data_IF_128002055169
#
_entry.id   IF_128002055169
#
_cell.length_a   1.000
_cell.length_b   1.000
_cell.length_c   1.000
_cell.angle_alpha   90.00
_cell.angle_beta   90.00
_cell.angle_gamma   90.00
#
_symmetry.space_group_name_H-M   'P 1'
#
loop_
_entity.id
_entity.type
_entity.pdbx_description
1 polymer ?
#
# COMPACT_ATOMS: atom_id res chain seq x y z
N UNK A 1 3.94 0.00 -1.01
CA UNK A 1 4.42 0.28 -0.73
C UNK A 1 4.95 1.51 0.22
N UNK A 2 4.19 3.34 0.32
CA UNK A 2 4.01 3.45 1.41
C UNK A 2 4.58 3.38 2.73
N UNK A 3 3.70 2.18 3.27
CA UNK A 3 3.81 1.78 4.83
C UNK A 3 5.34 1.10 5.03
N UNK A 4 5.82 0.46 3.91
CA UNK A 4 7.46 -0.38 4.50
C UNK A 4 8.61 1.08 3.71
N UNK A 5 8.60 1.21 2.31
CA UNK A 5 9.35 2.11 1.84
C UNK A 5 9.83 3.29 2.14
N UNK A 6 8.30 4.33 2.24
CA UNK A 6 8.23 5.13 2.76
C UNK A 6 8.26 5.66 4.21
N UNK A 7 7.11 5.38 5.08
CA UNK A 7 7.15 5.19 6.48
C UNK A 7 8.17 4.00 7.11
N UNK A 8 8.39 2.95 6.73
CA UNK A 8 9.60 2.11 7.72
C UNK A 8 10.99 2.87 7.33
N UNK A 9 11.41 2.29 6.09
CA UNK A 9 12.46 2.48 5.25
C UNK A 9 13.18 4.16 5.17
N UNK A 10 12.21 5.25 5.63
CA UNK A 10 12.33 6.67 5.28
C UNK A 10 12.74 6.98 3.71
N UNK A 11 12.15 6.00 2.79
CA UNK A 11 12.37 6.17 1.68
C UNK A 11 11.57 6.90 0.51
N UNK A 12 11.73 7.81 -0.55
CA UNK A 12 10.75 8.23 -1.26
C UNK A 12 10.27 6.64 -2.03
N UNK A 13 8.81 6.43 -2.26
CA UNK A 13 7.86 5.60 -2.54
C UNK A 13 8.24 5.09 -3.75
N UNK A 14 8.19 3.90 -4.32
CA UNK A 14 8.64 3.46 -5.39
C UNK A 14 7.41 3.71 -6.24
N UNK A 15 6.49 3.98 -6.53
CA UNK A 15 5.26 4.89 -6.54
C UNK A 15 6.02 6.20 -7.37
N UNK A 16 6.59 6.63 -6.95
CA UNK A 16 7.34 7.99 -7.52
C UNK A 16 8.28 7.56 -7.91
N UNK A 17 9.84 7.15 -7.76
CA UNK A 17 10.68 7.29 -8.07
C UNK A 17 10.96 6.19 -9.51
N UNK A 18 9.80 5.33 -9.61
CA UNK A 18 9.72 4.55 -10.77
C UNK A 18 8.66 5.17 -11.06
N UNK A 19 8.64 6.14 -10.99
CA UNK A 19 7.11 6.91 -12.60
C UNK A 19 5.67 5.86 -12.38
N UNK A 20 5.66 5.15 -11.80
CA UNK A 20 4.50 4.11 -11.53
C UNK A 20 2.97 4.93 -11.99
N UNK A 21 3.12 6.20 -11.64
CA UNK A 21 1.68 7.33 -11.51
C UNK A 21 1.32 7.14 -13.05
N UNK A 22 3.00 7.81 -13.78
CA UNK A 22 2.41 7.84 -15.43
C UNK A 22 2.05 6.83 -15.94
N UNK A 23 2.78 5.70 -15.83
CA UNK A 23 2.66 4.14 -16.28
C UNK A 23 1.15 3.48 -16.12
N UNK A 24 0.50 4.10 -14.90
CA UNK A 24 -1.14 3.59 -14.54
C UNK A 24 -2.14 4.76 -14.65
N UNK A 25 -1.63 5.84 -15.53
CA UNK A 25 -2.58 7.30 -15.30
C UNK A 25 -3.07 7.26 -14.15
N UNK A 26 -2.24 7.12 -13.07
CA UNK A 26 -2.84 7.67 -11.77
C UNK A 26 -2.36 9.14 -11.23
N UNK A 27 -3.09 9.71 -10.19
CA UNK A 27 -2.20 10.65 -9.57
C UNK A 27 -0.52 10.47 -8.78
N UNK A 28 0.33 11.17 -9.12
CA UNK A 28 1.11 10.93 -8.20
C UNK A 28 1.12 11.10 -6.68
N UNK A 29 0.11 11.83 -5.83
CA UNK A 29 -0.38 11.71 -4.85
C UNK A 29 -1.36 10.91 -4.58
N UNK A 30 -1.78 9.56 -5.55
CA UNK A 30 -2.78 8.88 -5.13
C UNK A 30 -2.02 7.80 -4.51
N UNK A 31 -2.98 7.64 -3.15
CA UNK A 31 -3.12 7.08 -2.02
C UNK A 31 -3.84 5.64 -1.63
N UNK A 32 -4.44 5.71 -2.89
CA UNK A 32 -5.74 4.50 -2.98
C UNK A 32 -6.56 5.11 -1.76
N UNK A 33 -6.94 5.90 -0.86
CA UNK A 33 -7.72 5.94 0.19
C UNK A 33 -8.71 6.97 -0.68
N UNK A 34 -10.11 7.07 -0.08
CA UNK A 34 -11.13 8.35 -0.14
C UNK A 34 -11.18 8.67 -1.90
N UNK A 35 -11.66 7.25 -2.48
CA UNK A 35 -12.19 7.64 -3.67
C UNK A 35 -13.52 7.93 -3.54
N UNK A 36 -14.10 8.72 -4.42
CA UNK A 36 -15.73 9.16 -4.11
C UNK A 36 -16.03 8.22 -5.30
N UNK A 37 -17.35 8.22 -5.82
CA UNK A 37 -17.51 7.47 -6.77
C UNK A 37 -17.41 7.69 -7.89
N UNK A 38 -17.70 9.43 -8.47
CA UNK A 38 -17.04 10.02 -9.68
C UNK A 38 -15.95 9.70 -9.83
N UNK A 39 -14.84 9.12 -8.74
CA UNK A 39 -13.69 9.30 -9.29
C UNK A 39 -13.61 7.50 -9.61
N UNK A 40 -14.09 6.91 -9.07
CA UNK A 40 -14.16 5.51 -9.49
C UNK A 40 -14.79 4.89 -10.54
N UNK A 41 -15.52 6.01 -10.88
CA UNK A 41 -16.53 6.09 -12.33
C UNK A 41 -15.51 6.40 -13.32
N UNK A 42 -14.43 7.09 -13.09
CA UNK A 42 -12.96 7.46 -14.10
C UNK A 42 -12.23 6.97 -13.77
N UNK A 43 -12.08 6.13 -12.80
CA UNK A 43 -10.80 5.18 -12.51
C UNK A 43 -10.11 3.96 -13.80
N UNK A 44 -8.97 4.30 -14.04
CA UNK A 44 -8.25 3.97 -15.54
C UNK A 44 -8.58 2.42 -15.19
N UNK A 45 -8.32 1.73 -16.87
CA UNK A 45 -8.90 0.14 -17.06
C UNK A 45 -6.70 0.13 -16.40
N UNK A 46 -6.32 -0.56 -15.68
CA UNK A 46 -5.19 -0.82 -15.25
C UNK A 46 -4.81 -2.07 -16.10
N UNK A 47 -3.57 -2.46 -16.73
CA UNK A 47 -3.05 -3.29 -17.09
C UNK A 47 -2.37 -4.41 -16.20
N UNK A 48 -3.36 -5.60 -16.47
CA UNK A 48 -2.60 -6.70 -15.05
C UNK A 48 -0.91 -6.75 -15.18
N UNK A 49 -0.38 -6.73 -16.17
CA UNK A 49 1.00 -7.14 -16.10
C UNK A 49 1.85 -5.70 -15.45
N UNK A 50 1.35 -4.43 -15.78
CA UNK A 50 1.69 -3.28 -14.97
C UNK A 50 1.51 -3.20 -13.70
N UNK A 51 0.30 -4.21 -13.43
CA UNK A 51 0.04 -4.15 -11.51
C UNK A 51 0.80 -5.27 -11.24
N UNK A 52 1.27 -6.69 -11.69
CA UNK A 52 1.87 -7.20 -11.41
C UNK A 52 3.23 -6.98 -11.04
N UNK A 53 3.85 -6.18 -12.21
CA UNK A 53 5.32 -5.61 -12.06
C UNK A 53 5.76 -4.68 -10.78
N UNK A 54 4.71 -3.76 -10.84
CA UNK A 54 4.63 -3.44 -9.31
C UNK A 54 4.57 -3.75 -7.85
N UNK A 55 3.98 -4.61 -7.86
CA UNK A 55 3.51 -5.36 -6.86
C UNK A 55 4.51 -6.49 -6.59
N UNK A 56 5.17 -6.60 -8.00
CA UNK A 56 6.44 -7.78 -7.75
C UNK A 56 8.08 -6.92 -7.63
N UNK A 57 7.84 -5.74 -7.63
CA UNK A 57 8.96 -4.79 -7.19
C UNK A 57 8.97 -4.43 -5.84
N UNK A 58 7.82 -3.89 -5.18
CA UNK A 58 7.41 -3.49 -4.41
C UNK A 58 7.47 -4.33 -3.12
N UNK A 59 7.23 -5.99 -3.47
CA UNK A 59 7.29 -7.33 -2.44
C UNK A 59 8.60 -7.35 -2.44
N UNK A 60 9.55 -7.20 -3.75
CA UNK A 60 10.83 -7.85 -3.45
C UNK A 60 11.41 -6.69 -2.54
N UNK A 61 11.59 -5.42 -2.66
CA UNK A 61 11.77 -4.00 -1.67
C UNK A 61 11.66 -4.27 -0.30
N UNK A 62 10.42 -5.02 -0.12
CA UNK A 62 10.15 -5.11 1.28
C UNK A 62 10.81 -6.14 1.67
N UNK A 63 10.73 -7.52 1.24
CA UNK A 63 11.81 -8.63 1.71
C UNK A 63 13.27 -8.34 1.60
N UNK A 64 14.00 -7.84 1.09
CA UNK A 64 15.36 -7.58 1.02
C UNK A 64 15.60 -6.26 2.38
N UNK A 65 14.38 -5.81 2.55
CA UNK A 65 14.38 -4.71 3.70
C UNK A 65 14.40 -5.48 5.05
N UNK A 66 13.42 -6.33 4.98
CA UNK A 66 12.74 -6.97 6.01
C UNK A 66 14.59 -8.42 6.17
N UNK A 67 14.96 -8.70 5.81
CA UNK A 67 15.74 -9.60 5.58
C UNK A 67 17.84 -9.16 6.28
N UNK A 68 17.63 -7.66 5.69
CA UNK A 68 18.83 -7.18 5.87
C UNK A 68 18.63 -5.93 7.73
N UNK A 69 17.45 -5.80 7.84
CA UNK A 69 17.41 -5.43 9.59
C UNK A 69 17.69 -6.31 10.51
N UNK A 70 18.45 -5.86 11.60
CA UNK A 70 18.87 -6.21 13.24
C UNK A 70 17.25 -6.85 14.02
N UNK A 71 17.18 -7.57 14.61
CA UNK A 71 16.17 -7.97 15.42
C UNK A 71 15.30 -6.97 16.11
N UNK A 72 16.99 -5.96 16.75
CA UNK A 72 16.18 -4.96 17.85
C UNK A 72 15.78 -3.63 17.04
N UNK A 73 15.87 -3.69 15.50
CA UNK A 73 15.40 -2.57 14.58
C UNK A 73 13.67 -2.52 14.43
N UNK A 74 12.89 -4.39 15.17
CA UNK A 74 11.51 -3.87 15.26
C UNK A 74 10.72 -3.65 16.12
N UNK A 75 11.64 -3.43 17.17
CA UNK A 75 11.10 -2.21 18.32
C UNK A 75 11.46 -0.49 17.99
N UNK A 76 11.62 -0.53 16.98
CA UNK A 76 11.90 0.98 17.35
C UNK A 76 10.42 1.52 16.48
N UNK A 77 10.32 2.73 17.18
CA UNK A 77 9.19 3.56 17.12
C UNK A 77 9.83 5.08 16.42
N UNK A 78 9.06 5.34 14.99
CA UNK A 78 9.78 5.95 14.26
C UNK A 78 8.94 7.06 14.18
N UNK A 79 9.85 8.59 14.26
CA UNK A 79 9.19 9.46 14.17
C UNK A 79 8.78 10.23 12.68
N UNK A 80 7.65 9.60 12.30
CA UNK A 80 7.04 9.96 10.95
C UNK A 80 5.68 9.00 10.58
N UNK A 81 4.56 9.88 9.56
CA UNK A 81 3.41 9.11 10.10
C UNK A 81 3.32 8.90 8.56
N UNK A 82 2.79 7.69 7.98
CA UNK A 82 2.49 7.05 6.27
C UNK A 82 1.99 7.68 5.43
N UNK A 83 0.59 8.52 6.35
CA UNK A 83 -0.19 9.25 5.55
C UNK A 83 -0.58 10.44 6.40
N UNK A 84 0.32 11.61 6.62
CA UNK A 84 0.43 12.79 7.12
C UNK A 84 -0.55 13.79 6.96
N UNK A 85 -1.29 13.71 5.82
CA UNK A 85 -2.39 14.08 4.52
C UNK A 85 -3.55 14.05 5.49
N UNK A 86 -3.91 12.89 6.22
CA UNK A 86 -5.05 12.31 6.68
C UNK A 86 -4.72 11.99 8.38
N UNK A 87 -5.64 13.47 9.10
CA UNK A 87 -5.42 13.64 10.57
C UNK A 87 -5.42 12.33 11.20
N UNK A 88 -6.46 11.48 10.87
CA UNK A 88 -6.68 10.32 12.14
C UNK A 88 -5.78 9.83 11.79
N UNK A 89 -4.69 9.52 10.76
CA UNK A 89 -3.39 8.66 10.92
C UNK A 89 -2.69 8.83 11.33
N UNK A 90 -2.43 10.36 11.98
CA UNK A 90 -1.52 10.62 12.97
C UNK A 90 -1.84 10.32 13.94
N UNK A 91 -2.48 9.83 14.60
CA UNK A 91 -3.34 9.48 15.66
C UNK A 91 -3.03 7.86 15.78
N UNK A 92 -3.37 7.28 14.56
CA UNK A 92 -3.58 5.92 14.76
C UNK A 92 -2.07 5.32 14.92
N UNK A 93 -0.91 5.93 14.18
CA UNK A 93 0.81 5.74 14.04
C UNK A 93 1.61 6.09 15.41
N UNK A 94 0.88 6.43 15.71
CA UNK A 94 1.72 7.51 16.64
C UNK A 94 2.09 5.86 17.74
N UNK A 95 3.72 5.42 17.77
CA UNK A 95 3.77 4.48 18.95
C UNK A 95 3.95 3.54 18.02
N UNK A 96 4.02 3.05 16.86
CA UNK A 96 3.96 2.19 15.30
C UNK A 96 5.52 1.68 15.91
N UNK A 97 5.44 1.02 15.84
CA UNK A 97 6.83 -0.13 15.82
C UNK A 97 7.01 -0.16 14.40
N UNK A 98 8.13 -0.99 13.96
CA UNK A 98 8.72 -1.48 12.55
C UNK A 98 8.07 -3.03 12.55
N UNK A 99 7.79 -3.75 13.82
CA UNK A 99 7.18 -4.97 14.15
C UNK A 99 6.05 -4.80 13.39
N UNK A 100 4.77 -3.97 14.44
CA UNK A 100 3.76 -3.34 14.06
C UNK A 100 2.94 -3.02 12.75
N UNK A 101 4.06 -2.37 12.08
CA UNK A 101 4.09 -2.03 10.96
C UNK A 101 3.94 -3.44 9.77
N UNK A 102 4.88 -3.89 9.91
CA UNK A 102 4.72 -5.43 9.41
C UNK A 102 3.25 -6.20 9.48
N UNK A 103 2.93 -6.79 10.65
CA UNK A 103 1.63 -6.75 11.80
C UNK A 103 0.70 -6.26 10.75
N UNK A 104 0.90 -4.85 10.36
CA UNK A 104 -0.72 -4.44 9.75
C UNK A 104 -0.46 -4.64 8.00
N UNK A 105 0.38 -4.57 7.66
CA UNK A 105 0.88 -4.91 6.09
C UNK A 105 0.09 -6.31 6.30
N UNK A 106 0.26 -7.18 6.75
CA UNK A 106 -0.40 -8.58 6.92
C UNK A 106 -1.89 -8.54 6.99
N UNK A 107 -2.56 -7.96 7.83
CA UNK A 107 -4.16 -7.83 8.06
C UNK A 107 -4.24 -6.85 6.89
N UNK A 108 -3.48 -5.82 6.39
CA UNK A 108 -4.59 -4.61 4.97
C UNK A 108 -4.82 -6.05 3.61
N UNK A 109 -3.42 -6.46 3.74
CA UNK A 109 -3.79 -7.74 2.73
C UNK A 109 -4.69 -8.68 2.22
N UNK A 110 -5.08 -9.13 3.73
CA UNK A 110 -5.86 -10.18 4.25
C UNK A 110 -7.65 -10.11 4.04
N UNK A 111 -7.76 -8.24 4.51
CA UNK A 111 -8.51 -7.58 4.19
C UNK A 111 -9.37 -7.42 3.18
N UNK A 112 -8.20 -6.36 1.80
CA UNK A 112 -8.40 -6.98 0.50
C UNK A 112 -8.25 -8.03 -0.15
N UNK A 113 -8.08 -9.12 -0.10
CA UNK A 113 -8.36 -10.86 -0.54
C UNK A 113 -9.50 -10.51 -0.25
N UNK A 114 -10.33 -10.38 1.12
CA UNK A 114 -11.60 -10.39 1.21
C UNK A 114 -12.50 -9.77 0.31
N UNK A 115 -12.21 -8.45 0.34
CA UNK A 115 -12.92 -7.50 -0.62
C UNK A 115 -12.96 -7.95 -2.20
N UNK A 116 -11.81 -8.52 -2.68
CA UNK A 116 -11.87 -9.02 -3.93
C UNK A 116 -12.44 -9.94 -4.11
N UNK A 117 -12.29 -11.25 -3.33
CA UNK A 117 -13.54 -12.25 -3.15
C UNK A 117 -14.65 -11.92 -3.70
N UNK A 118 -15.35 -11.04 -2.75
CA UNK A 118 -16.34 -10.50 -2.06
C UNK A 118 -17.33 -10.46 -3.56
N UNK A 119 -16.15 -9.08 -4.51
CA UNK A 119 -16.26 -8.64 -5.37
C UNK A 119 -16.89 -9.71 -6.31
N UNK A 120 -15.69 -10.52 -7.06
CA UNK A 120 -15.69 -11.70 -7.57
C UNK A 120 -16.56 -12.69 -7.45
N UNK A 121 -17.90 -12.27 -5.98
CA UNK A 121 -18.23 -13.64 -6.03
C UNK A 121 -19.84 -12.92 -6.38
N UNK A 122 -20.02 -11.32 -6.36
CA UNK A 122 -21.15 -10.46 -7.22
C UNK A 122 -21.12 -10.76 -8.55
N UNK A 123 -19.87 -10.57 -9.57
CA UNK A 123 -19.57 -10.55 -10.38
C UNK A 123 -20.09 -12.20 -11.07
N UNK A 124 -19.63 -13.19 -10.45
CA UNK A 124 -20.40 -14.54 -10.99
C UNK A 124 -21.64 -14.91 -10.49
N UNK A 125 -22.05 -14.28 -9.37
CA UNK A 125 -23.53 -14.11 -9.43
C UNK A 125 -24.80 -13.26 -10.41
N UNK A 126 -24.03 -12.41 -10.87
CA UNK A 126 -25.04 -11.36 -12.00
C UNK A 126 -24.90 -11.90 -12.81
N UNK A 127 -24.31 -12.92 -13.26
CA UNK A 127 -24.54 -13.56 -14.59
C UNK A 127 -25.34 -15.19 -14.67
N UNK A 128 -25.66 -15.47 -13.06
CA UNK A 128 -27.09 -16.71 -13.26
C UNK A 128 -28.34 -16.06 -13.08
#
# INVERSE_FOLDING_TARGET
DRLITSFVQGKQEIWISGEWYEKMDLSVEGTGLGYSLDELERFPKLDQSLLTEYFMLVRKTTLEYLDSIPEESFDLVLDRVPFPEYEPAIKYFKGFTISRAFRQLIGELDQHLGQISYIRGIQKGMNK
#
